data_IF_434872969441
#
_entry.id   IF_434872969441
#
_cell.length_a   1.000
_cell.length_b   1.000
_cell.length_c   1.000
_cell.angle_alpha   90.00
_cell.angle_beta   90.00
_cell.angle_gamma   90.00
#
_symmetry.space_group_name_H-M   'P 1'
#
loop_
_entity.id
_entity.type
_entity.pdbx_description
1 polymer ?
#
# COMPACT_ATOMS: atom_id res chain seq x y z
N UNK A 1 -19.24 -8.70 -22.77
CA UNK A 1 -18.63 -6.94 -22.39
C UNK A 1 -17.44 -7.11 -23.36
N UNK A 2 -17.19 -5.71 -24.65
CA UNK A 2 -16.52 -5.58 -25.29
C UNK A 2 -16.14 -4.16 -25.19
N UNK A 3 -14.34 -3.93 -24.60
CA UNK A 3 -14.51 -2.70 -23.57
C UNK A 3 -13.85 -1.72 -24.76
N UNK A 4 -14.00 -0.76 -25.33
CA UNK A 4 -13.90 0.38 -25.84
C UNK A 4 -12.69 1.58 -25.14
N UNK A 5 -11.20 1.23 -25.09
CA UNK A 5 -10.78 1.86 -24.58
C UNK A 5 -10.70 3.74 -24.65
N UNK A 6 -12.17 4.17 -24.89
CA UNK A 6 -12.06 5.76 -25.11
C UNK A 6 -12.68 6.18 -23.59
N UNK A 7 -11.43 7.50 -23.77
CA UNK A 7 -11.88 8.47 -22.12
C UNK A 7 -12.44 9.61 -23.06
N UNK A 8 -13.93 9.72 -22.28
CA UNK A 8 -15.08 10.57 -22.36
C UNK A 8 -14.34 11.71 -21.89
N UNK A 9 -13.16 11.92 -21.16
CA UNK A 9 -13.15 13.27 -20.42
C UNK A 9 -12.49 13.99 -21.94
N UNK A 10 -11.57 13.55 -22.54
CA UNK A 10 -11.03 13.86 -24.01
C UNK A 10 -11.62 14.63 -24.54
N UNK A 11 -13.22 14.06 -24.38
CA UNK A 11 -13.99 15.62 -25.08
C UNK A 11 -14.01 16.98 -24.59
N UNK A 12 -13.55 17.01 -23.26
CA UNK A 12 -13.69 18.43 -22.45
C UNK A 12 -12.31 18.91 -22.18
N UNK A 13 -11.53 18.18 -22.91
CA UNK A 13 -10.19 18.77 -22.73
C UNK A 13 -9.84 19.11 -24.15
N UNK A 14 -10.55 18.81 -25.31
CA UNK A 14 -10.14 18.72 -26.95
C UNK A 14 -9.32 17.85 -27.47
N UNK A 15 -8.92 16.95 -26.61
CA UNK A 15 -8.43 15.30 -27.63
C UNK A 15 -9.17 15.11 -28.23
N UNK A 16 -10.91 14.28 -28.08
CA UNK A 16 -11.50 13.77 -28.40
C UNK A 16 -12.08 14.66 -29.36
N UNK A 17 -12.63 14.43 -31.04
CA UNK A 17 -13.40 14.85 -31.67
C UNK A 17 -14.71 14.80 -31.26
N UNK A 18 -15.65 16.14 -31.26
CA UNK A 18 -16.89 15.50 -30.68
C UNK A 18 -17.87 14.23 -31.73
N UNK A 19 -17.59 14.92 -33.17
CA UNK A 19 -18.36 13.57 -33.61
C UNK A 19 -17.74 12.36 -34.05
N UNK A 20 -16.66 11.76 -33.48
CA UNK A 20 -16.24 10.55 -33.19
C UNK A 20 -16.97 10.14 -31.79
N UNK A 21 -17.30 11.17 -30.45
CA UNK A 21 -17.86 10.90 -29.62
C UNK A 21 -19.60 10.19 -29.89
N UNK A 22 -19.99 10.97 -31.28
CA UNK A 22 -21.36 10.77 -31.53
C UNK A 22 -21.55 9.41 -32.22
N UNK A 23 -20.85 9.26 -33.27
CA UNK A 23 -20.45 7.85 -33.91
C UNK A 23 -20.30 6.72 -33.14
N UNK A 24 -19.36 6.72 -31.58
CA UNK A 24 -19.31 6.20 -30.84
C UNK A 24 -20.78 5.65 -30.31
N UNK A 25 -21.99 6.98 -29.94
CA UNK A 25 -22.68 6.26 -29.29
C UNK A 25 -23.88 6.05 -30.13
N UNK A 26 -23.97 6.28 -31.42
CA UNK A 26 -24.66 5.88 -32.20
C UNK A 26 -24.08 4.01 -32.97
N UNK A 27 -22.98 3.96 -32.82
CA UNK A 27 -22.80 2.35 -33.37
C UNK A 27 -22.07 1.77 -31.85
N UNK A 28 -22.46 2.08 -31.03
CA UNK A 28 -21.78 0.84 -29.79
C UNK A 28 -23.10 -0.30 -29.44
N UNK A 29 -22.61 -1.42 -29.04
CA UNK A 29 -23.53 -2.48 -28.85
C UNK A 29 -23.93 -1.74 -27.60
N UNK A 30 -24.91 -2.07 -26.85
CA UNK A 30 -26.03 -1.35 -25.50
C UNK A 30 -24.70 -2.33 -24.28
N UNK A 31 -24.37 -3.57 -24.48
CA UNK A 31 -23.35 -3.72 -23.90
C UNK A 31 -22.04 -3.74 -23.71
N UNK A 32 -21.64 -2.48 -23.87
CA UNK A 32 -20.38 -1.36 -24.33
C UNK A 32 -20.23 -0.36 -22.95
N UNK A 33 -19.08 -0.60 -22.52
CA UNK A 33 -19.10 0.68 -21.27
C UNK A 33 -17.80 1.58 -21.97
N UNK A 34 -17.78 2.26 -21.63
CA UNK A 34 -16.55 3.47 -22.05
C UNK A 34 -15.50 3.86 -20.36
N UNK A 35 -14.62 3.30 -20.80
CA UNK A 35 -13.36 4.09 -19.41
C UNK A 35 -13.28 4.95 -19.66
N UNK A 36 -12.95 5.69 -18.48
CA UNK A 36 -12.42 7.34 -18.69
C UNK A 36 -10.67 6.66 -17.89
N UNK A 37 -10.00 7.25 -18.73
CA UNK A 37 -8.33 6.97 -18.02
C UNK A 37 -8.07 7.27 -16.58
N UNK A 38 -9.17 8.80 -16.48
CA UNK A 38 -8.53 9.57 -15.45
C UNK A 38 -9.24 8.88 -14.04
N UNK A 39 -10.22 8.26 -14.21
CA UNK A 39 -10.67 7.23 -13.03
C UNK A 39 -9.77 6.27 -13.15
N UNK A 40 -8.97 5.41 -13.77
CA UNK A 40 -7.96 4.74 -13.41
C UNK A 40 -6.38 4.70 -13.27
N UNK A 41 -6.23 5.69 -12.30
CA UNK A 41 -4.89 5.64 -11.73
C UNK A 41 -3.81 5.05 -12.35
N UNK A 42 -4.06 3.55 -12.44
CA UNK A 42 -2.89 2.79 -12.81
C UNK A 42 -2.66 2.34 -13.93
N UNK A 43 -3.34 2.79 -15.10
CA UNK A 43 -3.33 2.79 -16.80
C UNK A 43 -4.03 1.73 -16.90
N UNK A 44 -3.65 0.99 -18.40
CA UNK A 44 -4.04 0.30 -19.57
C UNK A 44 -4.32 -1.12 -18.16
N UNK A 45 -3.80 -1.39 -17.55
CA UNK A 45 -3.55 -2.71 -16.44
C UNK A 45 -4.20 -3.06 -15.65
N UNK A 46 -5.41 -1.76 -14.78
CA UNK A 46 -6.64 -1.71 -14.18
C UNK A 46 -8.26 -1.48 -15.24
N UNK A 47 -7.28 -2.06 -16.43
CA UNK A 47 -8.14 -1.70 -17.85
C UNK A 47 -8.86 -3.29 -17.85
N UNK A 48 -9.63 -3.71 -17.39
CA UNK A 48 -10.73 -4.99 -17.17
C UNK A 48 -11.58 -5.32 -15.51
N UNK A 49 -11.41 -4.31 -14.94
CA UNK A 49 -12.37 -4.17 -13.78
C UNK A 49 -13.83 -3.89 -14.12
N UNK A 50 -14.89 -4.75 -14.12
CA UNK A 50 -15.98 -5.31 -13.69
C UNK A 50 -16.83 -5.09 -12.49
N UNK A 51 -18.09 -4.41 -12.36
CA UNK A 51 -19.05 -5.11 -10.99
C UNK A 51 -18.61 -6.78 -10.74
N UNK A 52 -18.83 -7.36 -11.74
CA UNK A 52 -18.89 -8.59 -11.50
C UNK A 52 -17.28 -9.30 -11.32
N UNK A 53 -16.11 -8.39 -11.79
CA UNK A 53 -14.73 -8.96 -11.51
C UNK A 53 -14.60 -8.47 -9.87
N UNK A 54 -15.11 -7.33 -9.47
CA UNK A 54 -14.84 -6.93 -7.83
C UNK A 54 -15.50 -7.71 -7.01
N UNK A 55 -17.03 -8.11 -7.49
CA UNK A 55 -17.75 -9.40 -6.65
C UNK A 55 -17.10 -10.78 -6.56
N UNK A 56 -16.19 -10.77 -7.57
CA UNK A 56 -15.44 -12.09 -7.81
C UNK A 56 -14.10 -12.39 -7.03
N UNK A 57 -13.26 -10.99 -6.49
CA UNK A 57 -12.24 -10.94 -5.94
C UNK A 57 -12.65 -10.64 -4.39
N UNK A 58 -13.74 -9.93 -4.41
CA UNK A 58 -13.95 -10.11 -2.63
C UNK A 58 -14.56 -11.38 -2.09
N UNK A 59 -15.42 -12.37 -3.09
CA UNK A 59 -15.65 -13.83 -2.69
C UNK A 59 -14.02 -14.53 -2.61
N UNK A 60 -13.43 -14.50 -3.46
CA UNK A 60 -11.89 -14.70 -3.49
C UNK A 60 -11.25 -14.67 -1.82
N UNK A 61 -11.09 -12.85 -1.58
CA UNK A 61 -10.70 -12.48 -0.46
C UNK A 61 -11.50 -13.47 1.04
N UNK A 62 -12.87 -13.33 0.86
CA UNK A 62 -13.14 -14.03 1.94
C UNK A 62 -12.80 -15.56 1.93
N UNK A 63 -13.39 -16.06 0.58
CA UNK A 63 -12.95 -17.64 0.44
C UNK A 63 -11.47 -18.04 1.58
N UNK A 64 -10.24 -16.75 1.09
CA UNK A 64 -8.94 -17.60 1.41
C UNK A 64 -9.06 -17.07 3.23
N UNK A 65 -9.86 -15.99 4.03
CA UNK A 65 -10.06 -15.85 4.78
C UNK A 65 -10.14 -16.67 5.65
N UNK A 66 -11.61 -17.69 5.22
CA UNK A 66 -12.48 -18.61 5.78
C UNK A 66 -11.36 -19.67 6.11
N UNK A 67 -10.10 -20.19 4.59
CA UNK A 67 -9.35 -21.53 4.82
C UNK A 67 -8.27 -21.34 5.58
N UNK A 68 -8.06 -20.26 5.71
CA UNK A 68 -6.63 -19.34 7.05
C UNK A 68 -7.10 -19.61 8.09
N UNK A 69 -8.24 -18.97 8.61
CA UNK A 69 -9.17 -19.53 9.73
C UNK A 69 -9.57 -21.02 9.90
N UNK A 70 -9.56 -21.70 9.24
CA UNK A 70 -9.74 -23.26 9.43
C UNK A 70 -8.62 -24.01 9.55
N UNK A 71 -7.42 -23.70 8.50
CA UNK A 71 -6.16 -23.82 8.93
C UNK A 71 -5.65 -23.48 10.50
N UNK A 72 -5.47 -22.21 10.64
CA UNK A 72 -5.23 -21.78 12.24
C UNK A 72 -6.20 -22.67 13.30
N UNK A 73 -7.26 -23.21 13.07
CA UNK A 73 -7.93 -24.01 14.31
C UNK A 73 -7.52 -25.64 14.31
N UNK A 74 -6.88 -26.09 13.53
CA UNK A 74 -5.82 -26.99 13.36
C UNK A 74 -4.42 -26.98 13.97
N UNK A 75 -3.67 -26.10 13.74
CA UNK A 75 -2.35 -25.90 13.96
C UNK A 75 -2.45 -25.62 15.64
N UNK A 76 -1.02 -26.35 15.72
CA UNK A 76 -0.42 -26.13 17.64
C UNK A 76 -0.48 -24.40 17.84
N UNK A 77 0.11 -23.78 16.36
CA UNK A 77 0.33 -22.63 17.12
C UNK A 77 -0.64 -21.72 16.21
N UNK A 78 -1.59 -20.88 16.50
CA UNK A 78 -2.16 -20.42 15.58
C UNK A 78 -1.79 -18.75 14.81
N UNK A 79 -0.55 -18.54 15.82
CA UNK A 79 0.19 -17.28 15.30
C UNK A 79 1.44 -17.19 14.66
N UNK A 80 0.98 -18.88 13.95
CA UNK A 80 2.21 -18.52 13.06
C UNK A 80 1.83 -19.06 11.29
N UNK A 81 0.44 -18.72 11.42
CA UNK A 81 -0.29 -18.54 10.36
C UNK A 81 -0.52 -17.06 9.38
N UNK A 82 0.33 -16.91 8.62
CA UNK A 82 0.04 -15.54 7.71
C UNK A 82 -1.22 -15.49 7.42
N UNK A 83 -1.78 -14.20 7.40
CA UNK A 83 -2.83 -14.30 6.72
C UNK A 83 -2.36 -13.80 5.27
N UNK A 84 -3.44 -14.10 4.20
CA UNK A 84 -3.44 -13.81 3.32
C UNK A 84 -3.46 -12.50 2.73
N UNK A 85 -2.57 -12.09 1.57
CA UNK A 85 -2.58 -10.56 0.57
C UNK A 85 -4.35 -10.93 0.53
N UNK A 86 -4.75 -9.56 -0.01
CA UNK A 86 -5.84 -9.66 -0.37
C UNK A 86 -5.69 -9.43 -2.40
N UNK A 87 -6.53 -9.75 -2.68
CA UNK A 87 -6.50 -9.21 -4.08
C UNK A 87 -6.13 -8.61 -4.64
N UNK A 88 -5.23 -8.14 -5.55
CA UNK A 88 -4.90 -6.79 -6.08
C UNK A 88 -6.18 -5.83 -7.24
N UNK A 89 -6.66 -4.91 -6.38
CA UNK A 89 -7.84 -4.06 -6.85
C UNK A 89 -7.33 -2.77 -7.26
N UNK A 90 -7.59 -2.38 -8.37
CA UNK A 90 -7.32 -0.77 -8.90
C UNK A 90 -7.84 0.04 -7.56
N UNK A 91 -6.91 0.91 -7.50
CA UNK A 91 -7.42 2.10 -6.48
C UNK A 91 -6.74 1.84 -4.75
N UNK A 92 -6.50 0.42 -4.83
CA UNK A 92 -6.00 0.04 -3.65
C UNK A 92 -4.87 0.14 -3.54
N UNK A 93 -4.25 1.16 -3.54
CA UNK A 93 -2.86 1.72 -2.87
C UNK A 93 -2.51 1.18 -1.61
N UNK A 94 -1.83 -0.48 -1.61
CA UNK A 94 -1.15 -0.73 0.66
C UNK A 94 -0.62 1.16 0.45
N UNK A 95 -1.41 1.16 1.15
CA UNK A 95 -1.39 2.29 2.69
C UNK A 95 -0.47 1.27 3.67
N UNK A 96 1.07 1.20 3.45
CA UNK A 96 1.56 0.72 4.49
C UNK A 96 1.14 1.34 5.44
N UNK A 97 0.42 1.13 6.65
CA UNK A 97 0.72 1.73 7.63
C UNK A 97 1.99 1.71 8.41
N UNK A 98 2.33 2.84 8.03
CA UNK A 98 3.69 3.66 9.04
C UNK A 98 2.97 3.34 10.14
N UNK A 99 4.02 2.23 11.00
CA UNK A 99 3.57 2.00 12.40
C UNK A 99 3.89 3.49 13.02
N UNK A 100 2.77 4.53 13.62
CA UNK A 100 3.39 5.71 14.08
C UNK A 100 3.71 5.57 15.34
N UNK A 101 5.24 5.65 15.45
CA UNK A 101 5.94 6.14 16.30
C UNK A 101 6.01 7.52 16.87
N UNK A 102 5.34 7.41 18.10
CA UNK A 102 5.46 9.11 18.70
C UNK A 102 7.30 9.63 18.64
N UNK A 103 7.71 8.76 19.21
CA UNK A 103 9.26 8.86 19.20
C UNK A 103 10.35 9.66 17.38
N UNK A 104 9.60 8.76 17.05
CA UNK A 104 9.86 9.11 15.62
C UNK A 104 10.05 10.93 14.98
N UNK A 105 8.64 10.86 15.51
CA UNK A 105 7.92 12.47 14.96
C UNK A 105 8.85 13.39 16.02
N UNK A 106 8.85 13.08 16.88
CA UNK A 106 9.63 14.88 18.32
C UNK A 106 10.87 14.07 17.71
N UNK A 107 11.77 13.14 17.26
CA UNK A 107 13.28 13.18 16.68
C UNK A 107 13.29 14.22 15.50
N UNK A 108 12.28 14.35 14.79
CA UNK A 108 12.17 14.86 13.40
C UNK A 108 12.50 16.25 13.23
N UNK A 109 11.70 17.10 14.68
CA UNK A 109 11.28 18.60 15.30
C UNK A 109 12.60 18.78 15.77
N UNK A 110 13.86 17.86 16.06
CA UNK A 110 14.81 18.37 16.76
C UNK A 110 15.98 18.65 16.42
N UNK A 111 16.15 18.20 14.54
CA UNK A 111 16.74 17.87 13.67
C UNK A 111 16.92 19.45 12.71
N UNK A 112 18.44 20.02 13.46
CA UNK A 112 18.31 21.15 12.37
C UNK A 112 18.18 20.98 10.47
N UNK A 113 17.69 21.89 10.11
CA UNK A 113 17.75 21.94 9.09
C UNK A 113 18.82 21.95 7.90
N UNK A 114 18.40 21.12 7.03
CA UNK A 114 20.10 20.94 5.97
C UNK A 114 20.62 22.13 5.67
N UNK A 115 20.30 23.66 6.01
CA UNK A 115 20.80 24.58 5.75
C UNK A 115 22.26 24.67 6.99
N UNK A 116 21.86 24.40 8.40
CA UNK A 116 22.13 24.90 9.44
C UNK A 116 23.15 23.37 9.83
N UNK A 117 23.38 22.64 9.10
CA UNK A 117 24.00 21.16 9.08
C UNK A 117 25.88 21.86 8.54
N UNK A 118 26.04 22.42 8.09
CA UNK A 118 27.24 23.24 7.43
C UNK A 118 27.97 24.25 8.43
N UNK A 119 26.75 24.86 9.38
CA UNK A 119 27.29 26.00 10.56
C UNK A 119 27.83 24.93 11.81
N UNK A 120 27.32 23.57 12.01
CA UNK A 120 27.70 22.85 12.92
C UNK A 120 28.72 21.72 12.32
N UNK A 121 30.05 22.26 11.89
CA UNK A 121 30.72 21.23 11.37
C UNK A 121 31.30 19.84 12.58
N UNK A 122 32.10 19.00 12.02
CA UNK A 122 32.23 17.67 13.05
C UNK A 122 32.07 17.36 13.72
N UNK A 123 31.78 18.25 14.68
CA UNK A 123 31.74 18.17 16.14
C UNK A 123 30.36 18.06 16.68
N UNK A 124 29.58 18.38 15.67
CA UNK A 124 27.90 18.00 16.25
C UNK A 124 27.91 16.47 16.51
N UNK A 125 28.21 15.48 15.38
CA UNK A 125 28.51 14.08 15.46
C UNK A 125 29.27 13.04 16.33
N UNK A 126 30.37 14.18 16.69
CA UNK A 126 31.45 13.85 18.14
C UNK A 126 30.53 13.99 19.72
N UNK A 127 29.97 14.34 20.11
CA UNK A 127 29.03 14.90 20.95
C UNK A 127 27.93 13.80 21.75
N UNK A 128 27.55 12.67 20.63
CA UNK A 128 26.77 11.44 20.43
C UNK A 128 27.39 10.70 19.70
N UNK A 129 28.81 10.22 19.48
CA UNK A 129 29.38 9.10 19.33
C UNK A 129 28.79 8.24 20.16
N UNK A 130 28.22 7.35 20.13
CA UNK A 130 28.17 5.99 21.02
C UNK A 130 29.36 5.28 21.11
N UNK A 131 29.85 4.55 22.21
CA UNK A 131 31.16 4.60 22.35
C UNK A 131 30.73 3.38 22.07
N UNK A 132 32.08 2.61 21.21
CA UNK A 132 32.08 1.10 20.65
C UNK A 132 31.89 -0.18 21.42
N UNK A 133 31.98 0.30 23.04
CA UNK A 133 31.54 -0.94 23.76
C UNK A 133 30.07 -1.20 23.87
N UNK A 134 29.16 0.07 24.12
CA UNK A 134 27.92 0.14 23.85
C UNK A 134 27.40 -0.55 22.86
N UNK A 135 27.60 -0.01 21.61
CA UNK A 135 27.03 -0.34 20.21
C UNK A 135 27.67 -2.38 20.63
N UNK A 136 29.27 -2.59 20.87
CA UNK A 136 28.90 -4.01 20.48
C UNK A 136 27.64 -4.79 21.50
N UNK A 137 27.60 -4.42 22.91
CA UNK A 137 26.25 -4.67 23.47
C UNK A 137 25.44 -4.59 23.40
N UNK A 138 24.75 -3.83 22.68
CA UNK A 138 23.46 -3.77 22.04
C UNK A 138 22.90 -4.66 20.97
N UNK A 139 24.15 -5.71 19.90
CA UNK A 139 24.08 -6.42 19.30
C UNK A 139 24.18 -7.95 20.13
N UNK A 140 24.28 -7.72 21.32
CA UNK A 140 24.25 -8.70 22.40
C UNK A 140 22.98 -9.48 22.41
N UNK A 141 22.41 -10.11 21.50
CA UNK A 141 20.98 -10.98 22.39
C UNK A 141 21.50 -11.88 23.55
N UNK A 142 21.65 -11.46 24.24
CA UNK A 142 21.56 -12.42 25.32
C UNK A 142 20.30 -12.99 25.87
N UNK A 143 20.05 -14.07 26.40
CA UNK A 143 18.83 -14.85 25.56
C UNK A 143 17.64 -14.66 26.62
N UNK A 144 16.34 -15.48 26.32
CA UNK A 144 15.49 -15.23 26.80
C UNK A 144 15.42 -15.37 28.01
N UNK A 145 15.26 -13.90 28.82
CA UNK A 145 14.64 -13.26 29.79
C UNK A 145 13.42 -14.60 30.82
N UNK A 146 13.80 -15.14 31.48
CA UNK A 146 12.66 -15.82 32.15
C UNK A 146 11.92 -14.83 33.00
N UNK A 147 10.47 -15.52 32.67
CA UNK A 147 9.50 -14.52 33.11
C UNK A 147 9.38 -14.10 34.69
N UNK A 148 9.51 -13.25 35.31
CA UNK A 148 9.42 -12.58 36.90
C UNK A 148 7.88 -13.23 37.55
N UNK A 149 8.56 -14.04 38.64
CA UNK A 149 7.25 -14.47 39.20
C UNK A 149 7.06 -13.35 40.39
N UNK A 150 5.48 -12.61 40.17
CA UNK A 150 5.33 -12.04 41.59
C UNK A 150 4.47 -13.07 42.05
N UNK A 151 4.94 -13.42 43.60
CA UNK A 151 4.68 -14.19 44.47
C UNK A 151 3.05 -13.18 45.32
#
# INVERSE_FOLDING_TARGET
MRFYGVDIHGLFTGALPPRFCLALIEHLPLESAFKSRALCDGGVKDAGWDRNTFILAEMLDALQMIHTSFVRSKVKNPRSVKQPDPYRRPGSTKESEKKYNPFSGALDDELPEPEDRELYGETGQATFAIPAEILARSTFQEGKGAPFKVS
#
